data_IF_526339716446
#
_entry.id   IF_526339716446
#
_cell.length_a   1.000
_cell.length_b   1.000
_cell.length_c   1.000
_cell.angle_alpha   90.00
_cell.angle_beta   90.00
_cell.angle_gamma   90.00
#
_symmetry.space_group_name_H-M   'P 1'
#
loop_
_entity.id
_entity.type
_entity.pdbx_description
1 polymer ?
#
# COMPACT_ATOMS: atom_id res chain seq x y z
N UNK A 1 -30.26 8.83 6.53
CA UNK A 1 -29.53 7.70 6.36
C UNK A 1 -28.93 7.91 7.55
N UNK A 2 -28.64 6.70 8.38
CA UNK A 2 -27.48 6.67 9.35
C UNK A 2 -27.12 5.26 9.05
N UNK A 3 -27.09 4.51 8.04
CA UNK A 3 -26.81 3.48 7.88
C UNK A 3 -25.11 3.00 8.59
N UNK A 4 -25.25 2.76 10.22
CA UNK A 4 -23.50 2.91 10.92
C UNK A 4 -23.46 1.17 10.30
N UNK A 5 -23.08 0.83 9.68
CA UNK A 5 -22.24 -0.48 9.39
C UNK A 5 -21.22 -0.42 10.97
N UNK A 6 -21.29 -2.00 11.17
CA UNK A 6 -20.46 -2.31 12.28
C UNK A 6 -19.72 -3.47 11.72
N UNK A 7 -18.67 -3.35 12.72
CA UNK A 7 -17.54 -4.09 12.73
C UNK A 7 -17.53 -5.36 11.93
N UNK A 8 -18.68 -6.36 12.58
CA UNK A 8 -18.68 -7.61 12.43
C UNK A 8 -19.25 -7.38 10.70
N UNK A 9 -19.84 -6.13 10.40
CA UNK A 9 -20.78 -6.37 8.73
C UNK A 9 -19.33 -6.59 8.08
N UNK A 10 -18.46 -5.86 8.34
CA UNK A 10 -17.17 -6.06 7.32
C UNK A 10 -16.01 -6.58 7.36
N UNK A 11 -16.24 -8.01 8.46
CA UNK A 11 -15.10 -8.77 8.99
C UNK A 11 -14.48 -9.11 7.72
N UNK A 12 -13.29 -10.20 7.59
CA UNK A 12 -12.52 -10.67 6.35
C UNK A 12 -13.26 -12.11 6.65
N UNK A 13 -13.49 -13.04 5.30
CA UNK A 13 -13.21 -14.53 5.85
C UNK A 13 -12.56 -15.08 6.75
N UNK A 14 -13.07 -15.77 7.77
CA UNK A 14 -12.18 -16.01 8.93
C UNK A 14 -11.12 -17.17 8.47
N UNK A 15 -11.32 -17.95 7.79
CA UNK A 15 -10.15 -19.10 7.29
C UNK A 15 -9.08 -18.47 6.74
N UNK A 16 -9.12 -17.44 6.18
CA UNK A 16 -8.22 -16.58 5.32
C UNK A 16 -7.30 -15.74 6.48
N UNK A 17 -7.54 -15.22 7.29
CA UNK A 17 -7.23 -14.19 8.86
C UNK A 17 -6.43 -15.18 9.10
N UNK A 18 -7.03 -16.97 9.31
CA UNK A 18 -6.64 -17.93 10.49
C UNK A 18 -5.49 -18.57 9.56
N UNK A 19 -5.38 -18.28 7.99
CA UNK A 19 -4.08 -19.05 7.50
C UNK A 19 -2.78 -17.85 7.57
N UNK A 20 -3.57 -17.01 7.39
CA UNK A 20 -2.08 -15.84 7.33
C UNK A 20 -1.98 -15.81 8.94
N UNK A 21 -2.80 -16.21 9.79
CA UNK A 21 -1.79 -15.72 11.09
C UNK A 21 -1.25 -17.31 11.42
N UNK A 22 -0.97 -18.45 10.91
CA UNK A 22 -0.62 -19.93 10.96
C UNK A 22 0.83 -19.68 9.84
N UNK A 23 0.93 -18.83 9.02
CA UNK A 23 1.85 -18.75 7.81
C UNK A 23 2.94 -17.66 8.93
N UNK A 24 2.41 -16.86 9.85
CA UNK A 24 2.94 -15.79 10.61
C UNK A 24 3.78 -16.28 11.61
N UNK A 25 3.58 -17.85 12.45
CA UNK A 25 3.44 -18.33 13.42
C UNK A 25 4.69 -19.82 12.72
N UNK A 26 5.62 -20.48 13.49
CA UNK A 26 6.11 -21.36 13.84
C UNK A 26 4.71 -22.62 13.52
N UNK A 27 5.28 -23.86 12.66
CA UNK A 27 4.38 -24.75 12.51
C UNK A 27 4.09 -25.40 14.22
N UNK A 28 2.55 -25.95 14.17
CA UNK A 28 2.46 -26.54 15.14
C UNK A 28 1.73 -25.29 16.57
N UNK A 29 1.75 -24.28 16.37
CA UNK A 29 1.39 -23.04 16.88
C UNK A 29 -0.19 -23.60 17.28
N UNK A 30 -0.91 -23.23 18.34
CA UNK A 30 -2.12 -23.51 18.70
C UNK A 30 -2.30 -21.45 19.05
N UNK A 31 -3.28 -21.28 17.76
CA UNK A 31 -3.92 -19.70 18.08
C UNK A 31 -5.21 -19.88 18.71
N UNK A 32 -5.63 -19.50 19.66
CA UNK A 32 -6.80 -19.14 20.52
C UNK A 32 -7.86 -18.69 19.28
N UNK A 33 -9.37 -18.94 19.91
CA UNK A 33 -10.01 -18.42 19.10
C UNK A 33 -10.22 -17.02 19.53
N UNK A 34 -10.16 -16.05 20.64
CA UNK A 34 -10.13 -14.63 20.67
C UNK A 34 -9.35 -13.73 19.79
N UNK A 35 -8.04 -14.83 19.70
CA UNK A 35 -6.59 -14.26 18.72
C UNK A 35 -7.49 -13.85 17.31
N UNK A 36 -7.94 -15.02 16.93
CA UNK A 36 -8.21 -15.08 15.60
C UNK A 36 -9.73 -13.80 15.27
N UNK A 37 -10.35 -14.17 16.37
CA UNK A 37 -11.42 -12.95 15.98
C UNK A 37 -10.40 -10.91 16.38
N UNK A 38 -10.11 -10.84 17.41
CA UNK A 38 -9.19 -9.65 17.66
C UNK A 38 -8.57 -9.86 16.08
N UNK A 39 -7.60 -10.06 15.34
CA UNK A 39 -6.76 -10.15 14.37
C UNK A 39 -8.30 -9.88 13.18
N UNK A 40 -9.35 -10.41 13.08
CA UNK A 40 -10.21 -10.09 12.25
C UNK A 40 -10.71 -8.79 12.30
N UNK A 41 -10.83 -8.51 13.55
CA UNK A 41 -11.64 -6.79 13.71
C UNK A 41 -10.43 -6.15 13.66
N UNK A 42 -9.35 -6.82 13.80
CA UNK A 42 -8.02 -5.45 13.84
C UNK A 42 -7.84 -5.50 12.29
N UNK A 43 -7.80 -6.58 11.51
CA UNK A 43 -8.09 -6.10 9.92
C UNK A 43 -9.11 -5.49 9.12
N UNK A 44 -10.15 -4.84 9.85
CA UNK A 44 -11.05 -4.26 9.43
C UNK A 44 -10.94 -3.03 9.82
N UNK A 45 -10.54 -2.55 10.79
CA UNK A 45 -9.91 -1.49 11.59
C UNK A 45 -8.69 -0.88 10.82
N UNK A 46 -8.02 -1.88 10.60
CA UNK A 46 -6.59 -1.47 9.40
C UNK A 46 -6.62 -0.74 8.38
N UNK A 47 -7.63 -1.46 7.53
CA UNK A 47 -7.54 -1.39 6.08
C UNK A 47 -8.85 0.08 6.22
N UNK A 48 -9.47 0.61 6.84
CA UNK A 48 -10.13 1.47 7.35
C UNK A 48 -9.45 2.45 7.91
N UNK A 49 -8.48 2.22 8.56
CA UNK A 49 -7.48 3.42 8.90
C UNK A 49 -6.25 3.89 7.93
N UNK A 50 -5.50 3.00 7.39
CA UNK A 50 -4.85 3.27 6.20
C UNK A 50 -5.67 3.92 5.10
N UNK A 51 -6.82 3.13 4.80
CA UNK A 51 -7.73 4.71 3.86
C UNK A 51 -8.08 5.45 3.99
N UNK A 52 -8.14 5.97 5.21
CA UNK A 52 -8.58 7.30 6.00
C UNK A 52 -6.89 8.21 5.74
N UNK A 53 -5.75 7.52 6.22
CA UNK A 53 -4.54 8.01 5.80
C UNK A 53 -4.35 8.56 4.79
N UNK A 54 -4.38 7.31 3.44
CA UNK A 54 -3.95 7.52 1.94
C UNK A 54 -4.89 8.79 1.65
N UNK A 55 -5.73 8.65 1.81
CA UNK A 55 -7.21 9.78 1.54
C UNK A 55 -6.86 11.45 2.03
N UNK A 56 -6.23 11.18 3.21
CA UNK A 56 -5.53 12.35 3.58
C UNK A 56 -4.41 12.96 2.93
N UNK A 57 -3.30 12.18 2.40
CA UNK A 57 -2.49 12.13 1.30
C UNK A 57 -2.38 12.89 0.28
N UNK A 58 -3.67 12.07 -0.51
CA UNK A 58 -4.32 12.71 -1.66
C UNK A 58 -4.93 13.74 -2.06
N UNK A 59 -5.92 14.09 -0.22
CA UNK A 59 -6.14 15.73 -0.32
C UNK A 59 -4.56 16.49 -0.32
N UNK A 60 -3.89 16.35 0.54
CA UNK A 60 -2.82 17.35 0.56
C UNK A 60 -2.19 17.47 -0.65
N UNK A 61 -2.11 16.91 -1.86
CA UNK A 61 -1.96 17.12 -3.54
C UNK A 61 -3.08 17.28 -4.12
N UNK A 62 -4.07 17.71 -3.46
CA UNK A 62 -5.60 17.76 -4.49
C UNK A 62 -5.84 16.70 -5.19
N UNK A 63 -5.45 15.39 -4.77
CA UNK A 63 -6.23 14.47 -5.97
C UNK A 63 -7.79 13.89 -5.19
N UNK A 64 -8.30 14.08 -6.36
CA UNK A 64 -9.73 13.69 -5.76
C UNK A 64 -9.91 11.92 -5.90
N UNK A 65 -9.37 11.34 -6.54
CA UNK A 65 -9.28 10.12 -6.51
C UNK A 65 -7.72 9.35 -5.68
N UNK A 66 -8.19 8.34 -4.67
CA UNK A 66 -6.55 7.91 -3.79
C UNK A 66 -6.14 6.88 -4.94
N UNK A 67 -4.85 7.24 -5.12
CA UNK A 67 -3.97 6.51 -6.05
C UNK A 67 -2.70 6.07 -5.73
N UNK A 68 -2.19 4.86 -6.13
CA UNK A 68 -1.06 3.88 -6.05
C UNK A 68 -0.14 4.81 -4.57
N UNK A 69 0.28 5.86 -5.52
CA UNK A 69 1.48 6.70 -4.45
C UNK A 69 1.03 6.96 -3.06
N UNK A 70 0.00 8.18 -2.69
CA UNK A 70 -1.26 8.00 -2.00
C UNK A 70 -1.04 7.10 -1.13
N UNK A 71 -1.69 5.69 -1.31
CA UNK A 71 -1.39 4.50 -0.46
C UNK A 71 0.34 3.96 -0.04
N UNK A 72 0.95 3.88 -0.71
CA UNK A 72 2.44 4.35 -0.44
C UNK A 72 2.78 5.05 0.51
N UNK A 73 2.35 6.62 0.30
CA UNK A 73 2.92 7.30 1.43
C UNK A 73 2.35 7.12 2.69
N UNK A 74 1.17 6.58 2.51
CA UNK A 74 0.14 6.42 3.92
C UNK A 74 0.96 5.50 4.51
N UNK A 75 1.73 4.13 4.08
CA UNK A 75 2.19 3.76 4.43
C UNK A 75 3.54 4.10 5.64
N UNK A 76 4.14 5.03 5.10
CA UNK A 76 5.56 5.49 5.55
C UNK A 76 4.97 6.27 6.43
N UNK A 77 3.75 7.31 6.36
CA UNK A 77 3.12 7.99 7.47
C UNK A 77 2.99 7.04 8.68
N UNK A 78 2.81 5.91 8.64
CA UNK A 78 1.81 4.73 9.58
C UNK A 78 3.36 4.42 10.30
N UNK A 79 4.43 4.32 9.71
CA UNK A 79 5.87 3.12 10.56
C UNK A 79 5.43 1.96 9.95
N UNK A 80 5.12 1.67 8.20
CA UNK A 80 4.93 0.76 7.85
C UNK A 80 5.65 0.37 6.86
N UNK A 81 7.12 0.84 6.50
CA UNK A 81 7.94 1.07 5.52
C UNK A 81 8.59 -0.02 4.91
N UNK A 82 8.36 -0.93 5.69
CA UNK A 82 8.84 -2.50 5.63
C UNK A 82 7.94 -3.32 4.48
N UNK A 83 6.94 -3.00 4.64
CA UNK A 83 5.91 -3.26 3.53
C UNK A 83 5.83 -2.87 1.89
N UNK A 84 6.67 -1.67 2.22
CA UNK A 84 6.38 -0.85 0.66
C UNK A 84 7.44 -1.89 -0.08
N UNK A 85 8.33 -2.88 -0.38
CA UNK A 85 8.57 -3.46 -0.89
C UNK A 85 8.20 -4.68 -1.57
N UNK A 86 7.61 -5.54 -0.82
CA UNK A 86 6.88 -6.73 -1.09
C UNK A 86 5.86 -6.21 -1.54
N UNK A 87 5.45 -5.13 -1.24
CA UNK A 87 4.13 -4.61 -1.84
C UNK A 87 4.03 -4.38 -3.71
N UNK A 88 5.21 -3.40 -3.70
CA UNK A 88 5.62 -3.22 -4.93
C UNK A 88 5.87 -4.21 -6.05
N UNK A 89 6.64 -5.29 -5.60
CA UNK A 89 7.40 -6.80 -6.03
C UNK A 89 5.68 -7.29 -6.33
N UNK A 90 4.74 -7.57 -5.63
CA UNK A 90 3.59 -8.45 -5.62
C UNK A 90 2.97 -7.42 -6.72
N UNK A 91 2.32 -6.00 -7.01
CA UNK A 91 1.75 -5.24 -7.60
C UNK A 91 1.90 -5.34 -8.79
N UNK A 92 3.76 -5.16 -9.39
CA UNK A 92 4.66 -5.14 -10.69
C UNK A 92 4.44 -6.75 -11.49
N UNK A 93 4.67 -7.60 -10.42
CA UNK A 93 4.59 -9.14 -10.49
C UNK A 93 2.72 -9.58 -11.44
N UNK A 94 1.94 -8.97 -10.44
CA UNK A 94 0.16 -8.96 -10.67
C UNK A 94 -0.04 -8.40 -12.01
N UNK A 95 0.16 -7.45 -12.41
CA UNK A 95 0.26 -6.16 -13.72
C UNK A 95 0.90 -7.26 -14.67
N UNK A 96 2.38 -7.43 -14.29
CA UNK A 96 2.91 -8.45 -15.72
C UNK A 96 2.71 -9.87 -16.09
N UNK A 97 2.12 -10.31 -14.96
CA UNK A 97 0.98 -11.85 -15.37
C UNK A 97 -0.34 -11.37 -16.18
N UNK A 98 -0.76 -10.14 -15.48
CA UNK A 98 -2.22 -9.74 -16.40
C UNK A 98 -2.16 -9.60 -18.07
N UNK A 99 -0.74 -8.56 -17.87
CA UNK A 99 -0.88 -8.04 -19.52
C UNK A 99 -0.40 -9.59 -20.51
N UNK A 100 0.48 -10.90 -19.95
CA UNK A 100 0.91 -11.96 -20.28
C UNK A 100 -0.15 -13.09 -20.95
N UNK A 101 -0.98 -12.66 -20.07
CA UNK A 101 -2.39 -13.40 -20.10
C UNK A 101 -3.37 -13.01 -21.42
N UNK A 102 -3.48 -11.49 -21.23
CA UNK A 102 -4.26 -10.81 -22.71
C UNK A 102 -3.13 -11.40 -23.64
N UNK A 103 -2.14 -11.04 -23.86
CA UNK A 103 -0.96 -11.83 -24.95
C UNK A 103 -1.62 -13.40 -25.15
N UNK A 104 -1.84 -14.35 -24.18
CA UNK A 104 -2.50 -15.76 -24.89
C UNK A 104 -3.51 -15.96 -25.08
N UNK A 105 -4.72 -14.63 -24.71
CA UNK A 105 -6.28 -15.33 -25.27
C UNK A 105 -6.20 -14.50 -26.30
N UNK A 106 -5.85 -12.96 -26.68
CA UNK A 106 -6.22 -12.49 -27.93
C UNK A 106 -6.26 -12.78 -29.17
N UNK A 107 -6.83 -14.55 -29.20
CA UNK A 107 -6.86 -14.97 -31.13
C UNK A 107 -8.57 -14.90 -31.77
N UNK A 108 -9.28 -15.02 -30.61
CA UNK A 108 -10.76 -14.95 -30.92
C UNK A 108 -11.82 -13.74 -29.90
N UNK A 109 -11.42 -12.53 -30.18
CA UNK A 109 -12.76 -11.53 -30.50
C UNK A 109 -12.71 -10.61 -29.57
N UNK A 110 -12.93 -9.30 -30.02
CA UNK A 110 -13.32 -8.36 -29.23
C UNK A 110 -13.12 -7.08 -28.59
N UNK A 111 -12.16 -6.38 -28.24
CA UNK A 111 -12.13 -5.05 -28.74
C UNK A 111 -13.50 -3.89 -28.48
N UNK A 112 -13.79 -3.65 -26.98
CA UNK A 112 -13.97 -2.19 -26.87
C UNK A 112 -13.43 -1.69 -25.28
N UNK A 113 -13.05 -3.02 -24.40
CA UNK A 113 -12.54 -2.26 -22.76
C UNK A 113 -11.14 -2.60 -22.92
N UNK A 114 -10.48 -2.73 -23.80
CA UNK A 114 -9.04 -3.64 -23.39
C UNK A 114 -8.04 -2.17 -23.53
N UNK A 115 -8.73 -0.70 -23.84
CA UNK A 115 -7.98 0.45 -24.13
C UNK A 115 -7.94 1.26 -22.82
N UNK A 116 -8.88 1.42 -22.20
CA UNK A 116 -8.96 1.48 -21.06
C UNK A 116 -8.08 1.28 -19.53
N UNK A 117 -8.34 -0.27 -19.29
CA UNK A 117 -7.73 -1.18 -18.26
C UNK A 117 -6.00 -1.47 -18.81
N UNK A 118 -5.47 -0.89 -20.18
CA UNK A 118 -4.24 -0.97 -20.64
C UNK A 118 -3.36 0.10 -20.43
N UNK A 119 -4.31 1.07 -20.37
CA UNK A 119 -4.08 2.39 -19.84
C UNK A 119 -3.71 2.59 -18.50
N UNK A 120 -4.75 2.48 -17.44
CA UNK A 120 -4.81 2.13 -16.15
C UNK A 120 -3.39 1.21 -15.97
N UNK A 121 -3.72 0.27 -16.36
CA UNK A 121 -2.19 -1.09 -16.20
C UNK A 121 -0.86 -0.31 -16.35
N UNK A 122 -0.61 0.36 -17.39
CA UNK A 122 0.43 1.36 -17.84
C UNK A 122 0.84 2.30 -16.74
N UNK A 123 -0.54 3.06 -16.24
CA UNK A 123 -0.53 4.21 -15.42
C UNK A 123 0.43 3.61 -14.05
N UNK A 124 -0.47 2.60 -13.71
CA UNK A 124 -0.10 1.93 -12.14
C UNK A 124 2.11 1.72 -12.25
N UNK A 125 1.53 0.88 -13.16
CA UNK A 125 2.97 0.57 -13.47
C UNK A 125 4.64 1.69 -13.47
N UNK A 126 4.15 3.09 -14.44
CA UNK A 126 4.94 4.08 -14.30
C UNK A 126 4.33 4.97 -12.59
N UNK A 127 3.66 4.38 -11.86
CA UNK A 127 3.35 4.98 -10.03
C UNK A 127 4.40 4.11 -9.94
N UNK A 128 4.59 2.78 -9.58
CA UNK A 128 5.39 2.22 -9.35
C UNK A 128 6.75 2.51 -9.53
N UNK A 129 6.61 2.60 -10.41
CA UNK A 129 8.47 3.04 -11.07
C UNK A 129 8.77 4.48 -10.62
N UNK A 130 7.95 5.41 -10.36
CA UNK A 130 8.04 7.09 -10.12
C UNK A 130 8.72 7.04 -8.11
N UNK A 131 7.23 5.72 -7.45
CA UNK A 131 7.79 5.66 -6.20
C UNK A 131 9.40 5.45 -5.89
N UNK A 132 9.87 4.43 -6.51
CA UNK A 132 11.38 4.11 -6.55
C UNK A 132 12.09 5.42 -6.76
N UNK A 133 12.07 6.48 -7.43
CA UNK A 133 12.77 7.89 -7.71
C UNK A 133 12.61 8.84 -6.77
N UNK A 134 11.31 9.11 -5.81
CA UNK A 134 10.96 10.25 -4.55
C UNK A 134 11.82 8.71 -3.61
N UNK A 135 11.78 8.23 -3.28
CA UNK A 135 12.50 7.29 -1.85
C UNK A 135 13.99 7.74 -2.05
N UNK A 136 14.62 7.63 -3.08
CA UNK A 136 16.58 7.66 -3.52
C UNK A 136 16.67 9.47 -3.56
N UNK A 137 15.56 10.04 -3.51
CA UNK A 137 16.31 11.67 -3.38
C UNK A 137 15.55 12.10 -1.74
N UNK A 138 15.23 10.93 -0.82
CA UNK A 138 15.09 11.92 0.47
C UNK A 138 16.29 11.45 1.59
N UNK A 139 16.89 9.97 0.86
CA UNK A 139 17.96 9.97 1.04
C UNK A 139 19.62 10.52 1.42
N UNK A 140 19.18 11.80 0.49
CA UNK A 140 20.59 12.44 0.06
C UNK A 140 20.03 13.95 0.53
N UNK A 141 19.28 14.68 1.48
CA UNK A 141 19.01 16.01 2.35
C UNK A 141 19.32 15.72 3.68
N UNK A 142 20.85 14.73 4.36
CA UNK A 142 21.40 15.66 5.19
C UNK A 142 22.88 15.34 4.89
N UNK A 143 23.35 16.37 4.32
CA UNK A 143 24.57 16.73 4.16
C UNK A 143 24.74 18.06 4.68
N UNK A 144 25.33 18.50 5.39
CA UNK A 144 26.19 19.39 6.08
C UNK A 144 25.38 20.85 6.04
N UNK A 145 24.79 21.32 7.05
CA UNK A 145 24.85 22.55 8.04
C UNK A 145 25.12 22.74 9.48
N UNK A 146 26.56 21.78 9.57
CA UNK A 146 26.99 22.01 11.13
C UNK A 146 28.87 22.64 10.77
N UNK A 147 28.76 24.01 10.19
CA UNK A 147 30.25 24.49 10.44
C UNK A 147 29.75 26.42 10.61
N UNK A 148 30.54 26.78 11.48
CA UNK A 148 30.60 28.38 11.70
C UNK A 148 29.70 28.99 12.45
N UNK A 149 29.53 28.86 14.01
CA UNK A 149 29.56 29.86 14.67
C UNK A 149 30.00 30.07 16.00
N UNK A 150 31.37 29.91 15.89
CA UNK A 150 32.21 30.23 17.12
C UNK A 150 33.65 30.87 16.96
N UNK A 151 33.28 32.08 16.38
CA UNK A 151 34.44 33.22 16.82
C UNK A 151 32.99 34.67 16.82
N UNK A 152 32.92 35.47 17.57
CA UNK A 152 33.25 36.75 18.42
C UNK A 152 32.61 36.94 19.46
N UNK A 153 32.99 37.19 20.48
CA UNK A 153 33.43 38.03 21.59
C UNK A 153 33.95 38.05 22.84
N UNK A 154 34.75 38.19 23.02
CA UNK A 154 34.95 38.47 24.84
C UNK A 154 36.15 39.66 24.71
N UNK A 155 35.74 40.99 24.61
CA UNK A 155 36.30 42.47 24.81
C UNK A 155 36.15 42.21 26.87
#
# INVERSE_FOLDING_TARGET
>A
MSDTYSIDDLELPKAVITRVLKNALPEGTVISKDTRLAANRAATVFVNYLASVANDVAKGVNHKTINSPDVIKALEIVELDHLIEPLKEGLEGKLIAEKKQKKKDGDESKQKTEGEEEEEDDELLNDVQMVDKLNTVDSSIVEDEDEDMEKAHVE
#
